data_IF_164129091589
#
_entry.id   IF_164129091589
#
_cell.length_a   1.000
_cell.length_b   1.000
_cell.length_c   1.000
_cell.angle_alpha   90.00
_cell.angle_beta   90.00
_cell.angle_gamma   90.00
#
_symmetry.space_group_name_H-M   'P 1'
#
loop_
_entity.id
_entity.type
_entity.pdbx_description
1 polymer ?
#
# COMPACT_ATOMS: atom_id res chain seq x y z
N UNK A 1 18.14 -1.05 19.60
CA UNK A 1 17.01 -2.08 18.79
C UNK A 1 15.85 -1.80 18.44
N UNK A 2 15.77 -0.65 17.27
CA UNK A 2 14.51 -0.06 16.95
C UNK A 2 13.70 -1.25 16.34
N UNK A 3 13.04 -2.21 16.82
CA UNK A 3 12.24 -3.37 16.45
C UNK A 3 11.23 -2.51 16.16
N UNK A 4 10.46 -2.24 14.63
CA UNK A 4 9.62 -1.31 14.01
C UNK A 4 8.50 -1.67 14.79
N UNK A 5 7.30 -1.26 14.61
CA UNK A 5 5.79 -1.67 15.46
C UNK A 5 5.16 -3.00 14.83
N UNK A 6 5.66 -3.93 13.45
CA UNK A 6 5.52 -4.64 13.22
C UNK A 6 3.84 -4.49 12.46
N UNK A 7 3.68 -3.39 12.25
CA UNK A 7 2.95 -2.99 11.45
C UNK A 7 2.84 -2.66 9.72
N UNK A 8 3.72 -3.04 9.14
CA UNK A 8 3.75 -3.21 7.62
C UNK A 8 2.90 -3.87 6.92
N UNK A 9 2.68 -5.00 7.34
CA UNK A 9 2.41 -5.93 6.56
C UNK A 9 0.53 -5.58 6.73
N UNK A 10 0.35 -5.42 8.42
CA UNK A 10 -1.12 -5.00 8.06
C UNK A 10 -1.60 -4.32 7.40
N UNK A 11 -0.76 -2.71 7.21
CA UNK A 11 -0.94 -1.92 6.39
C UNK A 11 -1.28 -2.38 4.83
N UNK A 12 -0.09 -3.02 5.05
CA UNK A 12 -0.33 -3.48 3.20
C UNK A 12 -1.36 -4.54 2.99
N UNK A 13 -1.63 -5.32 3.88
CA UNK A 13 -3.31 -6.08 3.32
C UNK A 13 -4.10 -5.14 3.31
N UNK A 14 -4.45 -4.26 4.31
CA UNK A 14 -5.42 -3.16 4.51
C UNK A 14 -5.83 -2.58 2.92
N UNK A 15 -4.23 -2.07 2.79
CA UNK A 15 -4.35 -0.73 1.29
C UNK A 15 -4.77 -2.11 -0.05
N UNK A 16 -4.05 -3.11 -0.59
CA UNK A 16 -4.40 -3.98 -1.25
C UNK A 16 -5.66 -4.18 -1.49
N UNK A 17 -6.45 -4.72 -0.01
CA UNK A 17 -7.81 -4.76 0.14
C UNK A 17 -8.80 -3.36 -0.14
N UNK A 18 -8.69 -2.22 -0.02
CA UNK A 18 -8.87 -1.00 -0.60
C UNK A 18 -9.00 -0.69 -1.93
N UNK A 19 -8.24 -1.39 -2.51
CA UNK A 19 -8.09 -1.13 -4.17
C UNK A 19 -8.64 -2.51 -4.76
N UNK A 20 -9.66 -3.22 -4.01
CA UNK A 20 -9.99 -4.19 -4.73
C UNK A 20 -9.02 -5.48 -4.58
N UNK A 21 -7.95 -5.09 -4.88
CA UNK A 21 -6.18 -6.41 -4.26
C UNK A 21 -6.91 -7.03 -3.91
N UNK A 22 -5.82 -8.35 -4.25
CA UNK A 22 -5.22 -9.77 -3.13
C UNK A 22 -4.09 -9.72 -3.02
N UNK A 23 -3.77 -10.18 -1.65
CA UNK A 23 -2.06 -10.24 -1.22
C UNK A 23 -2.15 -11.94 -0.97
N UNK A 24 -0.79 -12.12 -1.59
CA UNK A 24 -0.25 -13.72 -1.26
C UNK A 24 1.72 -13.77 -0.77
N UNK A 25 1.97 -14.91 -0.07
CA UNK A 25 3.11 -14.95 0.22
C UNK A 25 3.32 -16.16 -0.05
N UNK A 26 4.83 -16.45 -0.79
CA UNK A 26 5.15 -17.71 -1.14
C UNK A 26 6.59 -17.75 -0.61
N UNK A 27 6.73 -18.16 0.12
CA UNK A 27 8.09 -18.54 1.17
C UNK A 27 8.86 -19.81 1.50
N UNK A 28 9.75 -19.77 1.97
CA UNK A 28 10.35 -20.80 2.05
C UNK A 28 11.72 -20.69 2.92
N UNK A 29 11.87 -21.65 3.62
CA UNK A 29 13.01 -21.64 4.76
C UNK A 29 14.17 -21.60 4.22
N UNK A 30 15.73 -20.88 4.75
CA UNK A 30 16.66 -20.80 4.49
C UNK A 30 16.81 -20.18 2.70
N UNK A 31 15.55 -19.92 2.27
CA UNK A 31 15.81 -19.27 0.34
C UNK A 31 14.94 -17.66 0.57
N UNK A 32 14.08 -17.41 1.35
CA UNK A 32 13.53 -15.83 1.63
C UNK A 32 12.03 -16.62 1.33
N UNK A 33 11.15 -15.08 1.05
CA UNK A 33 10.19 -14.71 0.68
C UNK A 33 9.52 -13.70 -0.11
N UNK A 34 9.01 -14.60 -0.93
CA UNK A 34 8.01 -13.37 -2.30
C UNK A 34 6.51 -13.13 -1.80
N UNK A 35 6.44 -11.67 -1.71
CA UNK A 35 5.18 -10.90 -1.36
C UNK A 35 4.70 -11.02 -2.92
N UNK A 36 3.07 -11.28 -2.97
CA UNK A 36 2.46 -11.10 -4.61
C UNK A 36 1.46 -10.38 -4.33
N UNK A 37 1.12 -9.23 -4.96
CA UNK A 37 -0.20 -8.12 -5.16
C UNK A 37 -0.82 -8.39 -6.33
N UNK A 38 -1.74 -8.09 -6.68
CA UNK A 38 -2.82 -8.45 -7.60
C UNK A 38 -3.51 -7.34 -7.52
N UNK A 39 -3.85 -6.44 -8.41
CA UNK A 39 -4.43 -5.50 -8.73
C UNK A 39 -5.60 -5.71 -10.01
N UNK A 40 -7.09 -5.45 -9.79
CA UNK A 40 -8.00 -5.21 -10.76
C UNK A 40 -7.78 -3.91 -11.90
N UNK A 41 -7.45 -4.02 -13.00
CA UNK A 41 -7.27 -3.39 -13.97
C UNK A 41 -8.82 -2.57 -14.22
N UNK A 42 -9.03 -1.18 -13.86
CA UNK A 42 -10.30 -0.79 -14.24
C UNK A 42 -9.48 -0.17 -15.69
N UNK A 43 -10.05 -0.71 -16.93
CA UNK A 43 -10.55 0.37 -18.03
C UNK A 43 -11.11 1.65 -17.93
N UNK A 44 -10.68 3.05 -17.66
CA UNK A 44 -11.11 4.18 -18.12
C UNK A 44 -11.10 4.50 -18.91
N UNK A 45 -12.42 4.67 -19.98
CA UNK A 45 -12.72 5.43 -20.58
C UNK A 45 -11.76 7.04 -21.09
N UNK A 46 -11.65 7.87 -21.71
CA UNK A 46 -10.37 8.61 -21.22
C UNK A 46 -11.68 9.63 -21.49
N UNK A 47 -11.61 10.25 -19.71
CA UNK A 47 -12.11 11.27 -19.32
C UNK A 47 -10.96 12.04 -18.76
N UNK A 48 -11.19 13.77 -19.40
CA UNK A 48 -10.52 15.09 -18.90
C UNK A 48 -10.08 14.37 -17.31
N UNK A 49 -8.73 14.46 -16.78
CA UNK A 49 -8.61 14.11 -15.66
C UNK A 49 -8.49 15.48 -14.94
N UNK A 50 -9.48 15.77 -14.30
CA UNK A 50 -9.10 16.82 -13.06
C UNK A 50 -7.43 16.38 -12.00
N UNK A 51 -6.19 17.24 -12.84
CA UNK A 51 -5.37 17.11 -12.31
C UNK A 51 -5.31 17.55 -10.59
N UNK A 52 -5.60 16.64 -9.67
CA UNK A 52 -5.62 16.71 -7.73
C UNK A 52 -4.45 17.23 -7.48
N UNK A 53 -4.39 18.24 -6.98
CA UNK A 53 -3.06 18.91 -6.82
C UNK A 53 -2.11 17.92 -5.58
N UNK A 54 -1.58 17.48 -6.02
CA UNK A 54 -0.30 16.49 -5.09
C UNK A 54 0.18 16.60 -4.35
N UNK A 55 0.33 17.70 -4.36
CA UNK A 55 0.32 18.12 -2.45
C UNK A 55 0.14 18.70 -1.41
N UNK A 56 -1.92 18.34 -1.54
CA UNK A 56 -2.48 18.67 -0.37
C UNK A 56 -2.33 17.00 -0.31
N UNK A 57 -2.26 16.02 -1.20
CA UNK A 57 -2.66 14.12 -1.02
C UNK A 57 -1.20 14.29 -0.17
N UNK A 58 0.04 14.79 -0.11
CA UNK A 58 0.90 14.41 0.42
C UNK A 58 1.30 14.52 1.64
N UNK A 59 0.56 15.62 2.39
CA UNK A 59 0.18 16.20 3.43
C UNK A 59 -0.43 15.77 4.25
N UNK A 60 -2.47 15.02 3.55
CA UNK A 60 -2.79 14.30 4.17
C UNK A 60 -2.48 13.05 4.74
N UNK A 61 -1.83 12.24 3.51
CA UNK A 61 -1.08 10.80 4.34
C UNK A 61 0.21 10.95 4.77
N UNK A 62 1.06 12.04 4.70
CA UNK A 62 2.03 12.40 6.22
C UNK A 62 1.17 12.49 7.54
N UNK A 63 -0.03 13.09 7.91
CA UNK A 63 -0.42 13.66 9.15
C UNK A 63 -1.20 11.99 9.13
N UNK A 64 -2.20 11.22 8.43
CA UNK A 64 -2.49 9.81 9.14
C UNK A 64 -1.43 8.78 9.30
N UNK A 65 -0.24 8.89 8.79
CA UNK A 65 0.88 7.99 9.34
C UNK A 65 1.81 8.56 10.17
N UNK A 66 1.59 9.72 10.75
CA UNK A 66 2.39 10.25 11.55
C UNK A 66 2.61 9.44 12.62
N UNK A 67 2.06 8.40 13.21
CA UNK A 67 1.63 7.82 14.56
C UNK A 67 2.56 6.25 14.20
N UNK A 68 2.92 6.10 12.95
CA UNK A 68 3.70 4.67 12.26
C UNK A 68 5.04 5.15 11.93
N UNK A 69 5.34 6.20 11.90
CA UNK A 69 6.98 7.22 11.98
C UNK A 69 7.00 7.21 12.93
N UNK A 70 7.85 6.74 14.26
CA UNK A 70 8.91 7.02 15.45
C UNK A 70 9.67 7.50 15.44
#
# INVERSE_FOLDING_TARGET
KNEGSGIGLSIVKSFVKLHNGTIFVDSKINVGSRFILKFPIKKHEPTSVECFNKDDLSEKVKMELSDIYI
#
